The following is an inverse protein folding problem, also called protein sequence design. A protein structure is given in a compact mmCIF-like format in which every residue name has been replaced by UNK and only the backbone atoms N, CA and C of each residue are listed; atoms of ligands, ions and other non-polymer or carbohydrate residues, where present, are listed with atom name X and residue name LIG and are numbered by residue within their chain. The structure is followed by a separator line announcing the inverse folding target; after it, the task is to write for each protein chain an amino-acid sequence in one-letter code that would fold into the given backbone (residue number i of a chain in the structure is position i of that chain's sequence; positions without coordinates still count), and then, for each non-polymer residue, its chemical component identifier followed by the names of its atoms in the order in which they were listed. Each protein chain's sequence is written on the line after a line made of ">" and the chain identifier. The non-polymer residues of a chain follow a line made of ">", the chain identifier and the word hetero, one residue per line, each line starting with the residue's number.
data_IF_530618044542
#
_entry.id   IF_530618044542
#
_cell.length_a   1.000
_cell.length_b   1.000
_cell.length_c   1.000
_cell.angle_alpha   90.00
_cell.angle_beta   90.00
_cell.angle_gamma   90.00
#
_symmetry.space_group_name_H-M   'P 1'
#
loop_
_entity.id
_entity.type
_entity.pdbx_description
1 polymer ?
#
# COMPACT_ATOMS: atom_id res chain seq x y z
N UNK A 1 7.35 -2.58 -9.10
CA UNK A 1 6.98 -3.64 -10.72
C UNK A 1 5.51 -2.74 -10.69
N UNK A 2 4.72 -2.21 -11.64
CA UNK A 2 4.01 -1.40 -12.07
C UNK A 2 2.70 -2.43 -12.88
N UNK A 3 2.24 -2.75 -11.62
CA UNK A 3 0.76 -3.46 -12.54
C UNK A 3 -0.67 -2.74 -12.90
N UNK A 4 -0.32 -3.36 -13.90
CA UNK A 4 -1.81 -1.98 -14.59
C UNK A 4 -2.84 -2.36 -14.40
N UNK A 5 -3.75 -1.59 -13.42
CA UNK A 5 -4.77 -1.63 -12.68
C UNK A 5 -6.04 -2.28 -13.77
N UNK A 6 -6.93 -3.06 -13.37
CA UNK A 6 -7.87 -4.29 -14.09
C UNK A 6 -9.29 -3.00 -14.30
N UNK A 7 -9.24 -2.09 -13.63
CA UNK A 7 -10.40 -1.11 -13.12
C UNK A 7 -9.67 0.42 -13.32
N UNK A 8 -10.34 1.37 -13.89
CA UNK A 8 -10.04 2.75 -13.32
C UNK A 8 -10.10 3.07 -12.22
N UNK A 9 -11.41 2.74 -11.21
CA UNK A 9 -11.55 3.03 -10.11
C UNK A 9 -10.27 2.66 -8.97
N UNK A 10 -9.20 1.90 -9.10
CA UNK A 10 -8.20 1.50 -8.19
C UNK A 10 -6.83 2.07 -8.83
N UNK A 11 -6.91 3.10 -9.34
CA UNK A 11 -5.82 4.06 -9.78
C UNK A 11 -5.64 5.14 -8.75
N UNK A 12 -4.73 5.19 -8.17
CA UNK A 12 -3.89 5.76 -6.94
C UNK A 12 -4.48 5.15 -5.33
N UNK A 13 -5.16 3.75 -5.97
CA UNK A 13 -5.47 3.64 -4.60
C UNK A 13 -4.29 2.11 -4.10
N UNK A 14 -4.46 2.02 -3.08
CA UNK A 14 -3.61 0.51 -2.44
C UNK A 14 -4.44 -0.70 -2.86
N UNK A 15 -3.56 -1.20 -3.46
CA UNK A 15 -3.91 -2.51 -4.47
C UNK A 15 -3.52 -3.53 -3.36
N UNK A 16 -2.63 -3.93 -3.00
CA UNK A 16 -1.83 -4.77 -1.82
C UNK A 16 -0.94 -4.31 -1.13
N UNK A 17 -0.79 -5.20 0.02
CA UNK A 17 0.16 -4.76 1.20
C UNK A 17 1.39 -5.72 1.31
N UNK A 18 2.32 -5.32 0.71
CA UNK A 18 3.91 -6.04 0.54
C UNK A 18 4.15 -6.63 1.68
N UNK A 19 4.18 -5.43 2.88
CA UNK A 19 5.23 -5.90 4.22
C UNK A 19 4.29 -5.06 5.23
N UNK A 20 3.81 -5.24 6.29
CA UNK A 20 2.80 -4.75 7.36
C UNK A 20 3.76 -3.58 8.25
N UNK A 21 3.38 -2.46 8.62
CA UNK A 21 3.65 -1.74 8.78
C UNK A 21 2.85 -1.63 10.25
N UNK A 22 4.10 -1.35 11.68
CA UNK A 22 3.38 -1.69 13.14
C UNK A 22 3.61 -0.03 13.64
N UNK A 23 2.72 -0.17 14.39
CA UNK A 23 2.50 1.05 15.65
C UNK A 23 2.72 1.10 16.75
N UNK A 24 3.40 1.74 17.72
CA UNK A 24 3.46 1.09 19.18
C UNK A 24 3.03 2.74 19.59
N UNK A 25 1.67 2.18 19.94
CA UNK A 25 0.86 3.46 20.90
C UNK A 25 1.09 4.71 19.82
N UNK A 26 1.38 5.68 19.71
CA UNK A 26 1.74 7.23 18.95
C UNK A 26 3.03 7.06 18.30
N UNK A 27 4.23 6.29 18.23
CA UNK A 27 4.91 6.22 17.33
C UNK A 27 5.13 5.03 16.11
N UNK A 28 5.54 5.24 15.39
CA UNK A 28 5.62 4.71 14.02
C UNK A 28 7.13 3.62 14.06
N UNK A 29 6.43 2.85 14.06
CA UNK A 29 8.21 1.43 14.16
C UNK A 29 8.94 0.72 13.08
N UNK A 30 7.42 1.13 12.01
CA UNK A 30 7.74 0.39 11.17
C UNK A 30 6.29 1.09 9.95
N UNK A 31 6.79 1.69 8.87
CA UNK A 31 6.11 2.06 7.83
C UNK A 31 5.15 0.62 6.91
N UNK A 32 4.29 0.99 6.46
CA UNK A 32 4.07 -0.55 5.38
C UNK A 32 4.37 -0.02 4.09
N UNK A 33 4.95 -1.41 3.58
CA UNK A 33 5.00 -0.95 2.26
C UNK A 33 3.85 -1.82 1.30
N UNK A 34 3.47 -0.72 0.43
CA UNK A 34 2.04 -1.09 -0.67
C UNK A 34 2.20 -0.93 -1.67
N UNK A 35 1.67 -1.32 -2.55
CA UNK A 35 1.25 -1.74 -4.04
C UNK A 35 0.40 -0.31 -4.33
N UNK A 36 0.44 0.29 -5.06
CA UNK A 36 -0.73 1.27 -5.72
C UNK A 36 -0.71 0.99 -6.94
N UNK A 37 -1.83 0.85 -7.92
CA UNK A 37 -2.31 0.51 -8.97
C UNK A 37 -2.12 1.97 -9.67
N UNK A 38 -1.60 1.72 -11.00
CA UNK A 38 -1.22 2.75 -11.76
C UNK A 38 -2.46 3.32 -12.90
#
# INVERSE_FOLDING_TARGET
>A
TQIPAPEEKLKGKVVDVVEKGYLLGEKVLRFAKVVVGS
#
